data_IF_900560191218
#
_entry.id   IF_900560191218
#
_cell.length_a   1.000
_cell.length_b   1.000
_cell.length_c   1.000
_cell.angle_alpha   90.00
_cell.angle_beta   90.00
_cell.angle_gamma   90.00
#
_symmetry.space_group_name_H-M   'P 1'
#
loop_
_entity.id
_entity.type
_entity.pdbx_description
1 polymer ?
#
# COMPACT_ATOMS: atom_id res chain seq x y z
N UNK A 1 0.09 -3.31 -40.12
CA UNK A 1 -0.16 -1.84 -39.13
C UNK A 1 -0.25 -2.46 -37.93
N UNK A 2 0.96 -1.89 -36.64
CA UNK A 2 0.56 -1.82 -35.37
C UNK A 2 0.01 -0.62 -35.09
N UNK A 3 -1.23 -0.71 -34.26
CA UNK A 3 -2.17 0.22 -33.49
C UNK A 3 -1.01 0.33 -32.30
N UNK A 4 -0.79 1.38 -32.08
CA UNK A 4 0.04 1.79 -30.51
C UNK A 4 -0.98 1.70 -30.30
N UNK A 5 -1.18 1.39 -28.68
CA UNK A 5 -1.79 1.75 -27.76
C UNK A 5 -1.84 2.40 -27.11
N UNK A 6 -2.53 3.76 -27.21
CA UNK A 6 -2.55 4.95 -26.90
C UNK A 6 -3.12 5.43 -25.10
N UNK A 7 -2.54 5.48 -23.99
CA UNK A 7 -3.20 5.79 -22.84
C UNK A 7 -4.34 6.67 -22.84
N UNK A 8 -5.49 6.60 -22.55
CA UNK A 8 -5.91 7.64 -22.50
C UNK A 8 -5.82 8.78 -21.54
N UNK A 9 -6.16 9.99 -22.14
CA UNK A 9 -5.98 11.23 -21.46
C UNK A 9 -6.93 11.48 -20.14
N UNK A 10 -6.71 11.90 -19.09
CA UNK A 10 -7.65 12.95 -18.25
C UNK A 10 -7.08 14.11 -17.98
N UNK A 11 -8.20 15.39 -18.53
CA UNK A 11 -8.05 16.51 -17.74
C UNK A 11 -8.66 16.95 -16.78
N UNK A 12 -8.36 17.51 -15.69
CA UNK A 12 -8.75 17.74 -14.10
C UNK A 12 -8.55 19.13 -14.07
N UNK A 13 -9.77 19.81 -13.66
CA UNK A 13 -9.62 21.26 -13.36
C UNK A 13 -9.85 21.21 -11.73
N UNK A 14 -8.93 22.02 -10.77
CA UNK A 14 -8.54 22.24 -9.33
C UNK A 14 -9.07 23.85 -9.34
N UNK A 15 -9.58 23.90 -8.13
CA UNK A 15 -9.27 25.64 -7.63
C UNK A 15 -8.42 25.21 -6.66
N UNK A 16 -8.23 26.39 -6.75
CA UNK A 16 -6.89 26.72 -5.86
C UNK A 16 -7.07 28.21 -4.88
N UNK A 17 -6.77 28.93 -4.02
CA UNK A 17 -6.27 29.57 -3.49
C UNK A 17 -5.52 30.73 -4.29
N UNK A 18 -5.54 31.78 -4.35
CA UNK A 18 -4.71 32.47 -4.85
C UNK A 18 -3.05 32.83 -4.79
N UNK A 19 -3.01 32.58 -3.35
CA UNK A 19 -2.27 32.62 -2.22
C UNK A 19 -1.22 31.39 -2.98
N UNK A 20 -1.99 30.23 -3.17
CA UNK A 20 -1.18 28.81 -3.45
C UNK A 20 -0.67 28.44 -4.53
N UNK A 21 -1.54 29.00 -5.47
CA UNK A 21 -1.44 29.54 -7.29
C UNK A 21 -0.03 29.64 -7.18
N UNK A 22 0.02 30.98 -6.82
CA UNK A 22 1.24 32.80 -6.95
C UNK A 22 2.73 31.58 -6.50
N UNK A 23 2.41 30.97 -5.47
CA UNK A 23 3.79 29.84 -4.58
C UNK A 23 4.08 29.14 -5.55
N UNK A 24 2.93 28.37 -5.99
CA UNK A 24 3.06 26.77 -7.20
C UNK A 24 3.96 27.49 -8.61
N UNK A 25 3.14 28.75 -8.72
CA UNK A 25 4.27 29.54 -9.99
C UNK A 25 5.75 29.58 -9.46
N UNK A 26 5.60 29.92 -8.46
CA UNK A 26 7.33 31.21 -8.35
C UNK A 26 7.81 29.84 -8.23
N UNK A 27 7.64 28.63 -7.30
CA UNK A 27 8.47 27.01 -7.11
C UNK A 27 8.19 26.38 -8.54
N UNK A 28 7.11 25.92 -9.28
CA UNK A 28 7.47 25.43 -10.60
C UNK A 28 8.10 25.82 -11.66
N UNK A 29 8.00 27.81 -11.47
CA UNK A 29 7.68 28.39 -12.89
C UNK A 29 6.80 28.71 -13.46
N UNK A 30 6.29 29.58 -14.72
CA UNK A 30 5.57 29.83 -15.47
C UNK A 30 5.21 28.92 -16.78
N UNK A 31 4.56 27.99 -16.94
CA UNK A 31 4.01 27.28 -17.67
C UNK A 31 4.70 25.97 -17.52
N UNK A 32 5.15 25.87 -16.26
CA UNK A 32 5.54 23.81 -16.17
C UNK A 32 4.52 23.59 -14.96
N UNK A 33 3.49 24.09 -14.33
CA UNK A 33 2.41 24.13 -13.60
C UNK A 33 2.07 22.53 -13.19
N UNK A 34 1.94 22.14 -14.92
CA UNK A 34 1.09 20.74 -14.89
C UNK A 34 2.13 19.54 -14.74
N UNK A 35 3.55 19.62 -15.38
CA UNK A 35 4.35 18.82 -15.28
C UNK A 35 5.14 18.78 -14.26
N UNK A 36 5.00 19.82 -13.20
CA UNK A 36 5.13 19.50 -11.39
C UNK A 36 4.25 19.03 -11.01
N UNK A 37 3.22 19.54 -11.09
CA UNK A 37 1.63 18.76 -10.39
C UNK A 37 2.18 17.31 -10.72
N UNK A 38 2.28 16.72 -12.26
CA UNK A 38 2.18 15.32 -12.02
C UNK A 38 3.67 14.81 -11.20
N UNK A 39 4.25 14.98 -11.41
CA UNK A 39 5.89 15.05 -10.85
C UNK A 39 5.05 14.81 -9.21
N UNK A 40 4.81 15.31 -8.75
CA UNK A 40 4.59 15.74 -7.65
C UNK A 40 3.45 14.84 -7.48
N UNK A 41 2.66 14.30 -8.47
CA UNK A 41 1.34 13.30 -7.90
C UNK A 41 1.83 11.75 -8.16
N UNK A 42 2.65 11.71 -8.93
CA UNK A 42 3.68 10.15 -9.26
C UNK A 42 4.22 9.49 -7.78
N UNK A 43 5.42 10.53 -7.41
CA UNK A 43 6.03 10.77 -6.63
C UNK A 43 5.31 10.32 -5.04
N UNK A 44 3.73 11.12 -4.76
CA UNK A 44 3.03 11.16 -3.70
C UNK A 44 2.54 9.69 -3.98
N UNK A 45 2.01 9.28 -4.97
CA UNK A 45 1.61 8.19 -4.96
C UNK A 45 2.06 6.83 -4.60
N UNK A 46 3.15 6.85 -5.43
CA UNK A 46 4.48 5.88 -5.38
C UNK A 46 4.61 5.89 -3.37
N UNK A 47 5.27 6.83 -3.02
CA UNK A 47 5.20 7.17 -1.26
C UNK A 47 4.23 6.24 -0.62
N UNK A 48 3.03 7.08 -0.79
CA UNK A 48 1.95 6.08 -0.50
C UNK A 48 1.69 4.39 -0.54
N UNK A 49 1.99 4.19 -1.76
CA UNK A 49 1.76 2.95 -2.32
C UNK A 49 2.85 1.88 -1.47
N UNK A 50 4.00 2.53 -1.18
CA UNK A 50 4.97 1.97 -0.17
C UNK A 50 5.01 2.07 1.13
N UNK A 51 4.08 3.25 1.51
CA UNK A 51 3.73 3.37 3.24
C UNK A 51 3.05 2.51 3.76
N UNK A 52 2.04 2.24 2.80
CA UNK A 52 0.93 1.03 3.06
C UNK A 52 1.22 -0.38 3.23
N UNK A 53 2.27 -0.50 1.77
CA UNK A 53 3.20 -1.81 2.14
C UNK A 53 3.87 -1.97 3.22
N UNK A 54 4.66 -1.18 3.73
CA UNK A 54 5.24 -0.73 5.30
C UNK A 54 4.46 -1.30 6.00
N UNK A 55 3.01 -0.89 6.40
CA UNK A 55 2.49 -0.61 7.19
C UNK A 55 2.09 -1.78 7.51
N UNK A 56 1.58 -2.50 5.96
CA UNK A 56 1.09 -3.85 5.96
C UNK A 56 2.32 -4.60 6.58
N UNK A 57 2.98 -4.87 6.13
CA UNK A 57 4.49 -6.07 6.49
C UNK A 57 4.76 -5.79 7.73
N UNK A 58 4.33 -4.23 8.53
CA UNK A 58 4.59 -4.37 9.93
C UNK A 58 3.21 -5.12 10.78
N UNK A 59 2.59 -4.76 10.27
CA UNK A 59 1.22 -5.65 11.23
C UNK A 59 1.65 -7.46 10.34
N UNK A 60 1.91 -7.89 9.41
CA UNK A 60 2.23 -8.85 9.62
C UNK A 60 2.88 -9.46 10.58
N UNK A 61 4.19 -9.49 10.55
CA UNK A 61 5.31 -9.46 11.37
C UNK A 61 4.40 -9.78 13.04
N UNK A 62 3.92 -8.27 13.23
CA UNK A 62 3.63 -8.21 14.45
C UNK A 62 2.43 -9.39 14.80
N UNK A 63 1.66 -9.68 14.09
CA UNK A 63 0.29 -10.89 13.88
C UNK A 63 0.82 -12.07 14.19
N UNK A 64 2.27 -12.42 13.63
CA UNK A 64 2.73 -13.32 13.68
C UNK A 64 3.30 -13.56 14.96
N UNK A 65 3.81 -12.64 15.22
CA UNK A 65 4.75 -12.56 16.56
C UNK A 65 4.11 -12.78 17.59
N UNK A 66 2.70 -12.18 17.38
CA UNK A 66 1.37 -12.37 18.70
C UNK A 66 1.19 -13.62 18.51
N UNK A 67 0.90 -14.67 17.08
CA UNK A 67 0.67 -15.53 17.14
C UNK A 67 1.36 -16.83 17.51
N UNK A 68 2.64 -16.25 18.02
CA UNK A 68 4.00 -17.38 17.87
C UNK A 68 4.55 -16.94 19.55
N UNK A 69 3.71 -15.66 20.31
CA UNK A 69 4.13 -15.44 21.78
C UNK A 69 2.41 -16.38 22.38
N UNK A 70 1.61 -16.51 21.56
CA UNK A 70 0.66 -17.42 22.50
C UNK A 70 0.54 -18.58 22.60
N UNK A 71 1.11 -18.59 23.77
CA UNK A 71 1.58 -19.99 23.93
C UNK A 71 0.38 -21.07 24.66
N UNK A 72 -1.29 -20.09 24.57
CA UNK A 72 -2.27 -21.00 24.55
C UNK A 72 -2.86 -21.90 23.25
N UNK A 73 -2.74 -20.45 22.55
CA UNK A 73 -3.15 -21.46 20.95
C UNK A 73 -1.91 -22.39 20.58
N UNK A 74 -0.81 -21.97 21.02
CA UNK A 74 0.38 -23.17 20.96
C UNK A 74 -0.33 -24.61 21.69
N UNK A 75 -0.61 -24.60 22.49
CA UNK A 75 -1.15 -26.02 23.69
C UNK A 75 -1.98 -26.33 22.78
N UNK A 76 -2.92 -25.61 23.15
CA UNK A 76 -4.59 -25.57 21.95
C UNK A 76 -4.36 -27.12 20.39
N UNK A 77 -3.61 -25.94 19.97
CA UNK A 77 -2.76 -26.94 18.79
C UNK A 77 -2.42 -28.08 18.62
N UNK A 78 -1.34 -28.01 19.77
CA UNK A 78 -0.73 -29.30 19.97
C UNK A 78 -1.46 -30.57 20.95
N UNK A 79 -2.48 -29.70 21.39
CA UNK A 79 -3.38 -30.95 22.04
C UNK A 79 -4.38 -31.51 20.52
N UNK A 80 -4.89 -30.49 19.87
CA UNK A 80 -5.97 -31.34 18.40
C UNK A 80 -5.24 -32.31 17.50
N UNK A 81 -3.48 -31.49 17.26
CA UNK A 81 -2.79 -32.64 16.47
C UNK A 81 -2.90 -33.98 17.26
N UNK A 82 -2.20 -34.42 18.62
CA UNK A 82 -2.10 -35.72 19.03
C UNK A 82 -3.82 -36.11 18.81
N UNK A 83 -4.42 -35.86 19.57
CA UNK A 83 -6.06 -35.80 19.12
C UNK A 83 -6.34 -36.93 18.19
N UNK A 84 -5.93 -35.97 16.88
CA UNK A 84 -5.83 -36.26 15.41
C UNK A 84 -4.74 -37.44 14.84
N UNK A 85 -3.68 -37.84 15.53
CA UNK A 85 -3.17 -38.83 15.27
C UNK A 85 -3.11 -40.15 16.12
N UNK A 86 -4.20 -40.02 17.37
CA UNK A 86 -4.61 -41.13 18.16
C UNK A 86 -5.89 -41.64 17.59
N UNK A 87 -7.15 -40.69 17.12
CA UNK A 87 -7.85 -41.56 16.14
C UNK A 87 -7.09 -41.85 14.70
N UNK A 88 -5.97 -41.50 14.23
CA UNK A 88 -6.10 -42.44 13.26
C UNK A 88 -5.41 -43.53 12.88
N UNK A 89 -4.97 -44.08 14.32
CA UNK A 89 -4.16 -45.42 14.70
C UNK A 89 -4.65 -46.49 14.87
N UNK A 90 -6.31 -46.17 15.14
CA UNK A 90 -7.54 -47.27 15.68
C UNK A 90 -7.93 -47.63 14.60
N UNK A 91 -7.39 -47.66 12.84
CA UNK A 91 -8.32 -48.71 12.17
C UNK A 91 -7.32 -49.57 11.43
#
# INVERSE_FOLDING_TARGET
>A
MRIARIEPRHTFSIYLPTSLYQKLINKAGKGKISTFIKQVLEEKLITEEQNQKENLRKQLIKDYQAQAKNKRLQRELKAMERTQFEDSNDK
#
